data_IF_428619052654
#
_entry.id   IF_428619052654
#
_cell.length_a   1.000
_cell.length_b   1.000
_cell.length_c   1.000
_cell.angle_alpha   90.00
_cell.angle_beta   90.00
_cell.angle_gamma   90.00
#
_symmetry.space_group_name_H-M   'P 1'
#
loop_
_entity.id
_entity.type
_entity.pdbx_description
1 polymer ?
#
# COMPACT_ATOMS: atom_id res chain seq x y z
N UNK A 1 -0.42 -5.89 12.77
CA UNK A 1 -0.37 -5.01 13.43
C UNK A 1 1.00 -4.85 12.85
N UNK A 2 1.51 -3.26 12.90
CA UNK A 2 2.66 -2.54 12.88
C UNK A 2 3.32 -2.06 14.06
N UNK A 3 4.43 -2.42 14.07
CA UNK A 3 5.49 -1.94 15.20
C UNK A 3 6.74 -1.50 14.60
N UNK A 4 7.37 -0.36 15.10
CA UNK A 4 8.16 0.42 15.01
C UNK A 4 8.92 0.24 16.06
N UNK A 5 10.36 -0.14 16.25
CA UNK A 5 11.25 0.36 17.64
C UNK A 5 12.24 1.42 17.55
N UNK A 6 12.03 2.27 18.46
CA UNK A 6 13.01 3.54 18.10
C UNK A 6 14.85 2.87 18.39
N UNK A 7 15.71 3.43 17.72
CA UNK A 7 17.36 3.28 18.03
C UNK A 7 17.81 4.45 18.57
N UNK A 8 18.61 4.09 19.42
CA UNK A 8 20.04 5.00 19.98
C UNK A 8 20.14 6.15 18.91
N UNK A 9 19.50 7.08 19.09
CA UNK A 9 20.40 8.67 17.94
C UNK A 9 18.65 8.44 16.82
N UNK A 10 17.44 7.92 17.23
CA UNK A 10 16.57 8.27 16.65
C UNK A 10 15.74 9.41 16.71
N UNK A 11 15.11 10.72 16.20
CA UNK A 11 14.49 11.98 16.42
C UNK A 11 13.19 11.37 16.82
N UNK A 12 12.17 11.64 17.25
CA UNK A 12 11.07 11.54 17.18
C UNK A 12 10.21 11.55 15.96
N UNK A 13 10.58 12.65 15.02
CA UNK A 13 10.13 12.87 13.70
C UNK A 13 10.31 11.29 12.63
N UNK A 14 11.96 10.98 12.84
CA UNK A 14 12.49 9.91 11.86
C UNK A 14 11.61 8.95 12.55
N UNK A 15 11.40 8.30 14.13
CA UNK A 15 10.41 7.17 14.26
C UNK A 15 8.48 7.36 13.78
N UNK A 16 8.33 8.29 13.72
CA UNK A 16 6.75 8.43 13.00
C UNK A 16 7.17 8.41 11.24
N UNK A 17 7.94 8.71 10.46
CA UNK A 17 8.40 8.74 8.95
C UNK A 17 8.74 6.87 9.26
N UNK A 18 9.22 6.55 9.81
CA UNK A 18 9.51 5.31 9.27
C UNK A 18 8.33 4.45 9.78
N UNK A 19 7.40 5.00 10.29
CA UNK A 19 5.88 4.15 11.11
C UNK A 19 4.99 4.49 9.83
N UNK A 20 4.79 5.80 9.16
CA UNK A 20 3.89 6.15 7.98
C UNK A 20 4.54 5.44 6.57
N UNK A 21 5.47 4.88 6.63
CA UNK A 21 6.33 4.46 5.77
C UNK A 21 6.24 2.98 5.81
N UNK A 22 5.65 2.31 6.90
CA UNK A 22 5.54 0.89 7.07
C UNK A 22 3.99 0.81 6.99
N UNK A 23 3.17 1.68 7.51
CA UNK A 23 1.77 1.61 6.96
C UNK A 23 1.23 2.25 5.74
N UNK A 24 2.23 2.46 5.12
CA UNK A 24 1.83 3.19 3.54
C UNK A 24 2.43 1.83 2.84
N UNK A 25 3.46 0.80 3.13
CA UNK A 25 4.05 -0.24 2.34
C UNK A 25 3.44 -1.34 2.63
N UNK A 26 2.87 -1.35 3.83
CA UNK A 26 1.74 -2.94 4.05
C UNK A 26 0.46 -2.66 3.76
N UNK A 27 -0.26 -1.60 3.31
CA UNK A 27 -1.49 -0.64 2.62
C UNK A 27 -2.36 -0.96 3.47
N UNK A 28 -1.97 -1.47 4.83
CA UNK A 28 -3.28 -1.10 5.77
C UNK A 28 -4.33 -0.07 5.75
N UNK A 29 -4.17 1.30 4.98
CA UNK A 29 -5.15 2.01 4.85
C UNK A 29 -6.30 1.15 3.84
N UNK A 30 -4.90 0.65 2.83
CA UNK A 30 -6.13 0.20 1.93
C UNK A 30 -7.21 -1.07 2.26
N UNK A 31 -6.48 -1.37 2.96
CA UNK A 31 -6.99 -2.82 3.59
C UNK A 31 -8.72 -2.31 4.01
N UNK A 32 -8.34 -1.57 5.11
CA UNK A 32 -9.46 -0.81 5.92
C UNK A 32 -10.37 -0.07 5.42
N UNK A 33 -10.13 0.96 3.99
CA UNK A 33 -11.22 0.87 3.21
C UNK A 33 -11.56 -0.50 2.55
N UNK A 34 -11.34 -1.04 2.13
CA UNK A 34 -12.12 -2.80 1.57
C UNK A 34 -12.60 -3.15 2.22
N UNK A 35 -12.87 -2.84 3.62
CA UNK A 35 -13.28 -3.73 4.84
C UNK A 35 -14.56 -2.76 5.32
N UNK A 36 -14.60 -1.61 5.27
CA UNK A 36 -15.54 -0.39 5.28
C UNK A 36 -16.84 -0.96 5.46
N UNK A 37 -17.30 -1.32 4.22
CA UNK A 37 -18.46 -2.18 3.42
C UNK A 37 -17.94 -3.13 2.76
N UNK A 38 -19.77 -4.14 2.97
CA UNK A 38 -19.54 -4.90 1.87
C UNK A 38 -19.39 -4.73 0.82
N UNK A 39 -18.39 -5.54 -0.12
CA UNK A 39 -17.96 -5.68 -1.47
C UNK A 39 -18.84 -7.39 -1.86
N UNK A 40 -19.86 -7.18 -3.27
CA UNK A 40 -20.07 -8.15 -3.53
C UNK A 40 -18.75 -9.12 -4.00
N UNK A 41 -18.04 -10.36 -4.04
CA UNK A 41 -17.11 -11.22 -4.84
C UNK A 41 -17.05 -10.57 -6.13
N UNK A 42 -18.10 -10.76 -6.89
CA UNK A 42 -17.64 -9.97 -8.48
C UNK A 42 -17.18 -8.44 -8.07
N UNK A 43 -17.60 -7.73 -7.59
CA UNK A 43 -16.63 -6.27 -7.52
C UNK A 43 -15.44 -6.75 -6.89
N UNK A 44 -15.20 -6.95 -6.30
CA UNK A 44 -13.44 -7.63 -5.68
C UNK A 44 -12.91 -8.21 -6.81
N UNK A 45 -13.71 -9.47 -7.21
CA UNK A 45 -12.87 -9.78 -8.55
C UNK A 45 -12.50 -8.64 -9.55
N UNK A 46 -13.44 -8.07 -9.90
CA UNK A 46 -13.36 -7.02 -10.80
C UNK A 46 -12.30 -5.84 -10.63
N UNK A 47 -12.26 -5.49 -9.15
CA UNK A 47 -11.06 -4.70 -8.96
C UNK A 47 -9.82 -5.37 -8.97
N UNK A 48 -9.91 -6.47 -8.46
CA UNK A 48 -8.52 -7.06 -8.45
C UNK A 48 -7.93 -6.91 -9.92
N UNK A 49 -8.49 -7.38 -10.39
CA UNK A 49 -8.04 -7.57 -12.20
C UNK A 49 -7.43 -6.06 -12.62
N UNK A 50 -8.78 -5.05 -12.72
CA UNK A 50 -8.25 -4.13 -12.85
C UNK A 50 -6.48 -3.51 -12.64
N UNK A 51 -6.32 -3.35 -10.98
CA UNK A 51 -5.50 -3.08 -10.59
C UNK A 51 -3.92 -4.10 -10.81
N UNK A 52 -4.10 -5.31 -11.53
CA UNK A 52 -3.37 -6.33 -12.09
C UNK A 52 -2.80 -5.23 -13.63
N UNK A 53 -4.05 -5.12 -14.66
CA UNK A 53 -3.46 -4.20 -15.60
C UNK A 53 -2.98 -3.19 -15.36
N UNK A 54 -3.28 -2.50 -14.49
CA UNK A 54 -2.63 -1.05 -13.97
C UNK A 54 -1.54 -1.10 -13.96
N UNK A 55 -1.23 -2.24 -13.17
CA UNK A 55 0.58 -2.36 -12.82
C UNK A 55 1.63 -2.53 -14.19
N UNK A 56 0.18 -3.54 -15.11
CA UNK A 56 0.83 -4.23 -16.17
C UNK A 56 1.33 -3.13 -17.00
N UNK A 57 0.34 -1.94 -17.61
CA UNK A 57 0.21 -0.80 -17.94
C UNK A 57 1.44 0.04 -17.54
N UNK A 58 1.98 0.27 -16.66
CA UNK A 58 2.53 1.00 -15.62
C UNK A 58 4.26 0.49 -16.11
N UNK A 59 4.15 -0.49 -15.69
CA UNK A 59 5.54 -1.26 -15.97
C UNK A 59 5.94 -1.26 -17.75
N UNK A 60 4.94 -1.50 -18.36
CA UNK A 60 5.29 -1.14 -19.73
C UNK A 60 5.80 0.16 -20.18
N UNK A 61 5.17 1.28 -19.75
CA UNK A 61 5.05 2.62 -19.87
C UNK A 61 6.80 3.02 -19.28
N UNK A 62 7.37 2.31 -17.83
CA UNK A 62 8.43 2.79 -17.37
C UNK A 62 9.59 2.03 -18.07
N UNK A 63 9.62 0.66 -18.87
CA UNK A 63 10.21 0.05 -19.89
C UNK A 63 10.71 0.51 -21.32
N UNK A 64 9.80 1.71 -21.61
CA UNK A 64 9.19 2.35 -22.64
C UNK A 64 9.87 3.77 -22.58
N UNK A 65 10.46 4.13 -21.33
CA UNK A 65 10.93 5.55 -20.90
C UNK A 65 12.37 5.52 -21.03
N UNK A 66 12.75 3.56 -20.50
CA UNK A 66 14.34 3.39 -20.53
C UNK A 66 14.98 3.47 -22.19
#
# INVERSE_FOLDING_TARGET
MIFVKAAPGDTSDSVIRKFTKKVINEGLLLELKRKEFYQKPSEVKKEAKKEIERRKRARRRARARM
#
